data_IF_651522834820
#
_entry.id   IF_651522834820
#
_cell.length_a   1.000
_cell.length_b   1.000
_cell.length_c   1.000
_cell.angle_alpha   90.00
_cell.angle_beta   90.00
_cell.angle_gamma   90.00
#
_symmetry.space_group_name_H-M   'P 1'
#
loop_
_entity.id
_entity.type
_entity.pdbx_description
1 polymer ?
#
# COMPACT_ATOMS: atom_id res chain seq x y z
N UNK A 1 3.80 -4.04 -8.36
CA UNK A 1 4.21 -2.90 -8.85
C UNK A 1 4.28 -2.92 -10.22
N UNK A 2 2.78 -2.34 -10.54
CA UNK A 2 2.31 -2.71 -12.49
C UNK A 2 3.32 -1.65 -12.93
N UNK A 3 4.25 -1.05 -12.57
CA UNK A 3 5.32 -0.05 -13.28
C UNK A 3 6.06 -0.94 -14.44
N UNK A 4 5.37 -0.14 -15.81
CA UNK A 4 6.20 -0.42 -17.29
C UNK A 4 7.60 -0.28 -16.96
N UNK A 5 8.27 0.27 -15.76
CA UNK A 5 9.76 0.35 -15.56
C UNK A 5 10.37 -0.73 -15.99
N UNK A 6 11.33 -0.55 -17.24
CA UNK A 6 12.37 -1.79 -17.63
C UNK A 6 13.29 -2.08 -16.59
N UNK A 7 13.86 -0.51 -15.89
CA UNK A 7 14.52 -0.94 -14.89
C UNK A 7 14.30 -0.62 -13.47
N UNK A 8 13.71 -1.27 -12.85
CA UNK A 8 13.19 -1.21 -11.36
C UNK A 8 14.29 -0.67 -10.95
N UNK A 9 14.64 0.28 -10.19
CA UNK A 9 15.68 0.82 -9.11
C UNK A 9 16.00 -0.50 -8.51
N UNK A 10 17.57 -1.01 -8.10
CA UNK A 10 17.53 -1.45 -7.07
C UNK A 10 17.73 -0.29 -5.70
N UNK A 11 17.28 -0.70 -4.78
CA UNK A 11 17.40 -0.12 -3.48
C UNK A 11 18.48 -0.93 -2.45
N UNK A 12 19.76 -0.14 -3.15
CA UNK A 12 20.68 -0.83 -2.06
C UNK A 12 20.55 0.21 -0.95
N UNK A 13 20.35 0.38 0.21
CA UNK A 13 20.03 1.01 1.68
C UNK A 13 21.93 0.07 2.04
N UNK A 14 22.33 1.74 2.04
CA UNK A 14 23.44 1.92 3.32
C UNK A 14 23.36 2.72 4.04
N UNK A 15 22.10 3.06 4.99
CA UNK A 15 22.06 4.35 5.86
C UNK A 15 21.47 3.64 7.25
N UNK A 16 22.47 3.90 8.40
CA UNK A 16 22.19 3.61 9.84
C UNK A 16 21.48 4.78 10.21
N UNK A 17 20.11 4.54 10.46
CA UNK A 17 19.31 4.85 11.17
C UNK A 17 19.72 5.27 13.22
N UNK A 18 20.24 6.46 13.89
CA UNK A 18 20.67 5.78 15.05
C UNK A 18 19.15 5.57 15.67
N UNK A 19 19.97 4.94 17.19
CA UNK A 19 19.29 4.11 18.21
C UNK A 19 18.70 5.21 18.58
N UNK A 20 16.59 6.22 18.80
CA UNK A 20 16.10 7.15 18.95
C UNK A 20 14.96 6.97 18.06
N UNK A 21 13.50 7.57 18.59
CA UNK A 21 12.67 7.41 17.51
C UNK A 21 13.20 8.87 16.56
N UNK A 22 13.69 8.59 15.85
CA UNK A 22 14.27 9.35 14.85
C UNK A 22 12.98 9.88 14.17
N UNK A 23 12.05 11.07 13.71
CA UNK A 23 11.42 11.08 13.07
C UNK A 23 11.84 11.40 11.34
N UNK A 24 11.39 11.23 10.67
CA UNK A 24 11.80 11.15 9.23
C UNK A 24 10.82 11.33 8.26
N UNK A 25 10.93 12.68 7.36
CA UNK A 25 9.81 13.38 6.79
C UNK A 25 10.45 12.74 5.24
N UNK A 26 9.45 12.13 4.25
CA UNK A 26 9.59 11.86 3.02
C UNK A 26 8.96 12.42 1.98
N UNK A 27 9.71 12.41 0.87
CA UNK A 27 8.54 13.02 -0.12
C UNK A 27 8.42 12.00 -1.45
N UNK A 28 7.27 11.45 -1.39
CA UNK A 28 6.97 10.59 -2.82
C UNK A 28 7.27 10.89 -4.21
N UNK A 29 8.07 9.83 -4.57
CA UNK A 29 8.46 10.20 -5.70
C UNK A 29 7.31 9.84 -6.74
N UNK A 30 7.23 10.76 -8.30
CA UNK A 30 6.37 10.51 -9.07
C UNK A 30 6.67 9.26 -10.07
N UNK A 31 5.90 8.20 -10.22
CA UNK A 31 6.11 6.68 -11.47
C UNK A 31 5.21 6.65 -12.42
N UNK A 32 5.31 6.33 -12.99
CA UNK A 32 4.18 5.79 -13.79
C UNK A 32 3.50 4.49 -13.32
N UNK A 33 2.40 4.09 -13.33
CA UNK A 33 1.29 3.36 -12.79
C UNK A 33 0.28 2.84 -13.98
N UNK A 34 0.86 1.64 -14.80
CA UNK A 34 -0.03 0.94 -16.05
C UNK A 34 0.63 1.85 -16.96
N UNK A 35 -0.76 2.09 -18.15
CA UNK A 35 -0.14 3.25 -19.43
C UNK A 35 -0.60 4.60 -19.08
N UNK A 36 -1.55 4.85 -18.25
CA UNK A 36 -2.23 6.27 -18.24
C UNK A 36 -2.36 6.89 -16.90
N UNK A 37 -1.63 6.52 -15.99
CA UNK A 37 -1.76 7.38 -14.49
C UNK A 37 -0.58 7.63 -14.25
N UNK A 38 0.02 8.45 -13.12
CA UNK A 38 1.05 8.61 -12.75
C UNK A 38 0.63 8.74 -11.52
N UNK A 39 1.50 7.91 -10.49
CA UNK A 39 1.66 7.98 -9.14
C UNK A 39 2.32 8.78 -8.02
N UNK A 40 2.27 8.83 -6.49
CA UNK A 40 3.10 9.49 -6.17
C UNK A 40 3.51 8.15 -4.79
N UNK A 41 4.77 7.58 -5.23
CA UNK A 41 5.21 6.22 -4.47
C UNK A 41 5.54 6.67 -3.64
N UNK A 42 5.31 6.64 -2.10
CA UNK A 42 6.18 6.73 -0.74
C UNK A 42 6.94 5.38 -0.46
N UNK A 43 6.39 4.09 -0.31
CA UNK A 43 6.67 3.36 -0.08
C UNK A 43 6.55 2.06 -1.01
N UNK A 44 8.23 1.57 -1.55
CA UNK A 44 9.33 1.41 -0.42
C UNK A 44 9.97 3.00 -0.69
N UNK A 45 11.07 3.38 0.22
CA UNK A 45 11.78 4.18 0.03
C UNK A 45 13.13 4.23 0.68
N UNK A 46 14.36 4.76 0.03
CA UNK A 46 15.85 4.40 0.28
C UNK A 46 15.69 4.33 1.90
N UNK A 47 15.10 4.92 2.28
CA UNK A 47 15.69 5.62 3.96
C UNK A 47 14.46 4.39 4.74
N UNK A 48 13.33 4.37 4.52
CA UNK A 48 12.07 3.56 4.65
C UNK A 48 11.46 2.80 3.81
N UNK A 49 11.68 1.56 4.24
CA UNK A 49 11.36 0.09 3.24
C UNK A 49 9.97 -0.68 3.57
N UNK A 50 9.63 0.02 5.25
CA UNK A 50 8.30 -0.77 4.95
C UNK A 50 7.99 -0.07 6.70
N UNK A 51 6.83 -0.10 6.61
CA UNK A 51 6.40 0.36 8.10
C UNK A 51 5.37 -0.69 8.54
N UNK A 52 5.31 -1.24 9.55
CA UNK A 52 5.16 -3.09 9.90
C UNK A 52 5.25 -3.58 8.79
N UNK A 53 4.51 -4.26 8.43
CA UNK A 53 4.44 -5.38 7.25
C UNK A 53 3.57 -4.37 5.95
N UNK A 54 3.61 -2.93 6.23
CA UNK A 54 3.40 -1.90 4.62
C UNK A 54 4.59 -2.01 4.21
N UNK A 55 4.60 -2.66 2.40
CA UNK A 55 5.93 -2.60 2.29
C UNK A 55 5.81 -1.48 0.87
N UNK A 56 4.18 -1.04 0.55
CA UNK A 56 4.03 -0.33 -0.40
C UNK A 56 2.93 0.47 -0.31
N UNK A 57 3.12 1.70 -0.58
CA UNK A 57 2.52 2.82 -0.96
C UNK A 57 2.15 3.57 -2.34
N UNK A 58 1.38 3.62 -2.66
CA UNK A 58 1.03 4.57 -4.07
C UNK A 58 -0.09 5.50 -3.69
N UNK A 59 0.14 6.57 -4.10
CA UNK A 59 -1.08 7.69 -3.95
C UNK A 59 -1.67 8.19 -5.65
N UNK A 60 -2.89 7.96 -5.84
CA UNK A 60 -2.90 8.83 -7.46
C UNK A 60 -4.16 9.57 -7.44
N UNK A 61 -4.30 10.64 -7.95
CA UNK A 61 -4.98 11.74 -7.71
C UNK A 61 -4.89 12.36 -6.89
N UNK A 62 -6.28 13.50 -6.44
CA UNK A 62 -7.27 13.63 -7.62
C UNK A 62 -6.86 14.23 -8.64
N UNK A 63 -7.12 13.43 -9.98
CA UNK A 63 -7.04 13.32 -11.51
C UNK A 63 -8.27 13.32 -12.18
N UNK A 64 -8.45 14.67 -12.89
CA UNK A 64 -10.06 14.62 -13.64
C UNK A 64 -10.07 13.46 -14.55
N UNK A 65 -10.59 12.58 -15.15
CA UNK A 65 -10.39 11.65 -16.05
C UNK A 65 -11.27 11.03 -16.48
N UNK A 66 -12.14 12.67 -17.15
CA UNK A 66 -13.35 12.33 -17.67
C UNK A 66 -12.85 12.67 -19.11
N UNK A 67 -11.88 13.08 -19.56
CA UNK A 67 -11.39 13.15 -21.09
C UNK A 67 -10.19 11.68 -21.28
N UNK A 68 -10.26 10.98 -20.72
CA UNK A 68 -8.85 10.09 -20.81
C UNK A 68 -9.70 8.14 -20.46
N UNK A 69 -9.05 7.52 -20.67
CA UNK A 69 -9.58 5.98 -20.30
C UNK A 69 -9.18 5.63 -18.94
N UNK A 70 -8.87 6.81 -17.79
CA UNK A 70 -8.97 6.98 -16.63
C UNK A 70 -7.34 5.80 -16.48
N UNK A 71 -7.48 5.01 -15.09
CA UNK A 71 -6.95 3.70 -14.64
C UNK A 71 -6.75 2.39 -15.72
N UNK A 72 -5.67 1.92 -16.00
CA UNK A 72 -5.62 1.09 -17.00
C UNK A 72 -4.56 -0.10 -16.75
N UNK A 73 -4.55 -0.68 -15.37
CA UNK A 73 -3.74 -1.46 -14.94
C UNK A 73 -3.83 -3.04 -15.30
N UNK A 74 -3.76 -3.52 -16.72
CA UNK A 74 -3.78 -4.53 -17.04
C UNK A 74 -3.37 -5.66 -16.35
N UNK A 75 -4.34 -7.20 -16.59
CA UNK A 75 -3.61 -8.20 -15.97
C UNK A 75 -2.31 -8.90 -15.50
N UNK A 76 -2.09 -8.80 -14.12
CA UNK A 76 -0.78 -9.04 -13.66
C UNK A 76 -0.58 -9.70 -12.72
N UNK A 77 0.19 -10.33 -12.36
CA UNK A 77 0.34 -11.41 -10.97
C UNK A 77 0.74 -11.10 -9.99
N UNK A 78 0.70 -11.28 -8.21
CA UNK A 78 1.60 -11.19 -7.31
C UNK A 78 1.56 -12.28 -6.37
N UNK A 79 2.65 -12.37 -5.85
CA UNK A 79 2.83 -13.54 -4.87
C UNK A 79 2.87 -13.12 -3.18
N UNK A 80 2.96 -13.60 -2.30
CA UNK A 80 3.68 -13.27 -0.89
C UNK A 80 2.68 -11.70 -0.12
N UNK A 81 1.77 -11.28 -0.88
CA UNK A 81 1.45 -9.82 -0.24
C UNK A 81 -0.09 -9.85 -0.03
N UNK A 82 -0.60 -8.90 0.03
CA UNK A 82 -1.69 -8.34 0.20
C UNK A 82 -1.86 -7.12 -0.10
N UNK A 83 -2.50 -6.88 -1.36
CA UNK A 83 -3.35 -5.64 -1.89
C UNK A 83 -4.01 -5.06 -1.31
N UNK A 84 -4.04 -3.59 -0.68
CA UNK A 84 -5.08 -2.87 -0.14
C UNK A 84 -5.33 -2.07 -1.02
N UNK A 85 -6.44 -1.95 -1.49
CA UNK A 85 -7.02 -0.70 -2.85
C UNK A 85 -8.16 0.01 -1.52
N UNK A 86 -7.72 1.79 -1.60
CA UNK A 86 -9.03 2.15 -0.73
C UNK A 86 -8.94 4.04 -1.94
N UNK A 87 -10.24 3.85 -2.23
CA UNK A 87 -10.35 5.27 -2.76
C UNK A 87 -11.11 5.96 -2.14
N UNK A 88 -10.84 7.60 -2.26
CA UNK A 88 -11.08 8.56 -1.91
C UNK A 88 -12.20 9.59 -2.71
N UNK A 89 -12.12 9.18 -4.17
CA UNK A 89 -13.14 9.29 -5.17
C UNK A 89 -12.83 8.38 -6.30
N UNK A 90 -13.81 8.19 -7.30
CA UNK A 90 -14.07 7.48 -8.29
C UNK A 90 -14.20 6.06 -8.16
N UNK A 91 -14.17 5.63 -9.02
CA UNK A 91 -14.17 4.37 -9.59
C UNK A 91 -13.79 3.46 -10.23
N UNK A 92 -12.99 2.06 -9.70
CA UNK A 92 -12.39 1.11 -10.50
C UNK A 92 -12.80 -0.79 -10.27
N UNK A 93 -12.86 -1.24 -11.93
CA UNK A 93 -13.08 -2.49 -11.51
C UNK A 93 -12.18 -3.30 -11.41
N UNK A 94 -12.05 -3.87 -9.83
CA UNK A 94 -11.26 -5.56 -10.18
C UNK A 94 -11.99 -6.00 -10.60
N UNK A 95 -10.75 -7.14 -10.49
CA UNK A 95 -10.94 -8.93 -11.44
C UNK A 95 -9.83 -9.33 -11.43
N UNK A 96 -10.47 -10.54 -10.83
CA UNK A 96 -8.41 -11.79 -10.61
C UNK A 96 -9.18 -12.84 -11.01
N UNK A 97 -8.41 -13.63 -10.62
CA UNK A 97 -8.18 -15.40 -11.83
C UNK A 97 -8.98 -16.12 -10.46
N UNK A 98 -9.06 -15.77 -9.41
CA UNK A 98 -10.69 -16.07 -8.47
C UNK A 98 -11.95 -15.61 -8.99
N UNK A 99 -12.41 -15.34 -9.89
CA UNK A 99 -13.13 -15.09 -10.86
C UNK A 99 -14.27 -14.13 -9.95
N UNK A 100 -13.11 -13.21 -8.99
CA UNK A 100 -13.88 -12.16 -8.45
C UNK A 100 -14.16 -11.08 -9.09
N UNK A 101 -15.08 -10.06 -9.10
CA UNK A 101 -15.58 -9.10 -9.93
C UNK A 101 -16.23 -7.92 -8.87
N UNK A 102 -15.51 -6.80 -8.23
CA UNK A 102 -16.02 -6.09 -7.76
C UNK A 102 -15.54 -4.49 -8.06
N UNK A 103 -16.86 -3.29 -7.95
CA UNK A 103 -16.17 -1.86 -8.02
C UNK A 103 -15.74 -1.45 -6.76
N UNK A 104 -14.33 -0.69 -7.13
CA UNK A 104 -13.81 -0.27 -5.54
C UNK A 104 -14.43 0.98 -5.57
N UNK A 105 -14.45 1.52 -4.63
CA UNK A 105 -15.56 2.74 -4.08
C UNK A 105 -15.03 3.35 -2.92
N UNK A 106 -14.96 4.88 -2.94
CA UNK A 106 -15.05 5.39 -1.49
C UNK A 106 -15.80 4.96 -0.80
N UNK A 107 -15.08 4.63 0.52
CA UNK A 107 -15.86 4.15 1.84
C UNK A 107 -16.04 2.46 2.02
N UNK A 108 -15.49 1.92 0.64
CA UNK A 108 -15.23 0.27 0.20
C UNK A 108 -13.62 0.08 0.67
N UNK A 109 -13.11 -0.91 1.29
CA UNK A 109 -12.11 -1.48 1.29
C UNK A 109 -11.82 -3.23 0.62
N UNK A 110 -10.95 -2.77 -0.45
CA UNK A 110 -10.88 -4.18 -1.30
C UNK A 110 -9.16 -4.70 -0.84
N UNK A 111 -9.59 -5.73 -0.48
CA UNK A 111 -8.11 -6.78 0.49
C UNK A 111 -7.83 -8.10 -0.88
N UNK A 112 -7.23 -7.67 -1.58
CA UNK A 112 -6.72 -9.19 -2.33
C UNK A 112 -5.50 -9.77 -1.40
N UNK A 113 -5.51 -11.16 -1.19
CA UNK A 113 -4.27 -11.94 -0.47
C UNK A 113 -4.27 -12.58 -1.85
N UNK A 114 -2.75 -12.37 -2.21
CA UNK A 114 -2.16 -13.09 -3.05
C UNK A 114 -1.74 -14.65 -2.52
N UNK A 115 -1.30 -14.60 -1.66
CA UNK A 115 -0.92 -16.19 -1.01
C UNK A 115 0.37 -16.30 -2.05
N UNK A 116 -0.12 -17.66 -2.45
CA UNK A 116 1.38 -18.61 -3.56
C UNK A 116 1.28 -17.95 -5.07
N UNK A 117 -0.21 -17.22 -5.36
CA UNK A 117 -0.02 -16.76 -6.57
C UNK A 117 -1.81 -16.27 -7.32
N UNK A 118 -1.85 -15.06 -7.75
CA UNK A 118 -3.08 -14.62 -8.54
C UNK A 118 -2.44 -13.56 -9.36
N UNK A 119 -3.58 -13.46 -10.11
CA UNK A 119 -3.49 -12.57 -11.48
C UNK A 119 -5.04 -11.65 -10.79
N UNK A 120 -4.51 -10.39 -11.02
CA UNK A 120 -5.59 -9.67 -11.54
C UNK A 120 -5.42 -8.20 -12.21
N UNK A 121 -6.37 -7.64 -12.32
CA UNK A 121 -6.56 -6.50 -13.09
C UNK A 121 -7.43 -5.09 -12.12
N UNK A 122 -6.95 -3.55 -12.70
CA UNK A 122 -7.82 -2.65 -11.70
C UNK A 122 -7.60 -1.28 -13.08
N UNK A 123 -9.58 -1.33 -13.39
CA UNK A 123 -9.54 -0.92 -14.46
C UNK A 123 -10.89 0.17 -14.55
N UNK A 124 -10.73 1.15 -14.85
CA UNK A 124 -11.93 2.34 -14.87
C UNK A 124 -12.35 1.75 -16.14
N UNK A 125 -13.82 2.12 -15.49
CA UNK A 125 -14.80 1.80 -17.16
C UNK A 125 -14.79 2.51 -17.70
N UNK A 126 -15.88 2.67 -18.92
CA UNK A 126 -15.89 3.58 -19.86
C UNK A 126 -16.87 4.89 -19.23
N UNK A 127 -18.20 4.50 -18.43
CA UNK A 127 -18.54 5.46 -17.96
C UNK A 127 -18.61 5.87 -16.38
N UNK A 128 -17.08 5.73 -16.26
CA UNK A 128 -16.56 5.86 -14.69
C UNK A 128 -17.28 7.20 -14.12
N UNK A 129 -17.11 7.93 -12.88
CA UNK A 129 -16.80 9.11 -12.11
C UNK A 129 -15.99 10.11 -13.11
N UNK A 130 -16.01 11.31 -13.20
CA UNK A 130 -14.94 12.00 -14.24
C UNK A 130 -13.55 12.29 -12.74
N UNK A 131 -13.74 12.15 -11.70
CA UNK A 131 -12.34 12.23 -10.96
C UNK A 131 -12.13 10.90 -10.67
N UNK A 132 -10.56 10.62 -10.33
CA UNK A 132 -10.16 9.30 -9.79
C UNK A 132 -9.15 9.66 -8.62
N UNK A 133 -8.90 9.15 -7.28
CA UNK A 133 -8.51 9.97 -6.62
C UNK A 133 -8.01 8.73 -5.26
N UNK A 134 -7.21 7.99 -4.84
CA UNK A 134 -7.20 7.00 -3.73
C UNK A 134 -5.55 6.69 -3.49
N UNK A 135 -5.50 5.61 -2.87
CA UNK A 135 -4.18 4.85 -2.14
C UNK A 135 -4.23 3.25 -3.02
N UNK A 136 -3.04 2.80 -3.57
CA UNK A 136 -3.13 1.74 -3.49
C UNK A 136 -1.86 0.57 -2.14
N UNK A 137 -2.16 0.25 -1.08
CA UNK A 137 -1.23 -0.35 -0.37
C UNK A 137 -0.82 -2.10 -0.56
N UNK A 138 0.48 -1.94 -0.14
CA UNK A 138 0.59 -4.05 0.01
C UNK A 138 1.14 -4.06 1.43
N UNK A 139 0.67 -5.17 1.67
CA UNK A 139 1.32 -5.84 3.01
C UNK A 139 1.97 -6.57 2.76
N UNK A 140 3.45 -6.70 3.18
CA UNK A 140 3.85 -8.38 3.48
C UNK A 140 3.36 -9.65 3.85
N UNK A 141 3.01 -10.73 3.40
CA UNK A 141 2.50 -11.74 4.32
C UNK A 141 3.95 -12.69 4.82
N UNK A 142 3.02 -12.41 5.89
CA UNK A 142 4.92 -13.60 6.72
C UNK A 142 4.83 -15.08 6.36
N UNK A 143 6.06 -15.67 6.99
CA UNK A 143 6.70 -16.96 6.10
C UNK A 143 5.21 -17.89 6.30
N UNK A 144 4.71 -18.10 7.23
CA UNK A 144 3.98 -18.91 8.00
C UNK A 144 2.31 -19.01 7.15
N UNK A 145 2.13 -17.93 6.15
CA UNK A 145 1.23 -17.52 5.84
C UNK A 145 0.97 -17.25 3.95
N UNK A 146 2.24 -16.87 3.63
CA UNK A 146 2.83 -16.65 2.33
C UNK A 146 2.28 -17.15 1.11
N UNK A 147 2.16 -18.77 1.73
CA UNK A 147 2.22 -19.23 0.05
C UNK A 147 0.14 -20.26 0.19
N UNK A 148 -0.50 -19.38 1.02
CA UNK A 148 -2.00 -19.79 1.56
C UNK A 148 -2.21 -19.57 0.02
N UNK A 149 -3.67 -19.93 -0.11
CA UNK A 149 -4.77 -20.03 -1.28
C UNK A 149 -4.86 -18.49 -1.06
N UNK A 150 -4.98 -17.84 -2.78
CA UNK A 150 -5.20 -16.41 -2.79
C UNK A 150 -6.50 -16.18 -2.60
N UNK A 151 -7.04 -15.15 -2.40
CA UNK A 151 -8.95 -14.79 -1.02
C UNK A 151 -8.85 -13.18 -1.93
N UNK A 152 -10.33 -13.07 -2.07
CA UNK A 152 -10.44 -11.40 -2.43
C UNK A 152 -11.66 -11.41 -1.19
N UNK A 153 -11.50 -10.41 -0.73
CA UNK A 153 -12.27 -9.36 0.49
C UNK A 153 -12.56 -8.22 -0.19
N UNK A 154 -13.95 -7.90 0.38
CA UNK A 154 -14.15 -6.70 0.06
C UNK A 154 -15.35 -5.89 1.11
N UNK A 155 -15.11 -4.88 1.97
CA UNK A 155 -15.70 -4.54 3.10
C UNK A 155 -16.52 -3.31 3.01
N UNK A 156 -17.76 -3.69 3.17
CA UNK A 156 -18.19 -2.05 2.76
C UNK A 156 -18.93 -1.49 4.39
N UNK A 157 -18.91 -1.98 5.43
CA UNK A 157 -19.61 -1.54 6.53
C UNK A 157 -17.77 -1.54 7.86
N UNK A 158 -16.91 -0.36 7.41
CA UNK A 158 -16.13 -0.51 8.04
C UNK A 158 -16.20 0.56 9.04
N UNK A 159 -15.75 0.34 10.30
CA UNK A 159 -16.06 1.28 11.69
C UNK A 159 -15.97 3.08 12.07
N UNK A 160 -16.40 3.52 11.94
CA UNK A 160 -15.66 4.83 12.02
C UNK A 160 -15.38 5.02 13.14
N UNK A 161 -14.00 6.34 13.05
CA UNK A 161 -13.59 6.87 13.96
C UNK A 161 -13.23 8.23 14.35
N UNK A 162 -14.16 8.80 14.87
CA UNK A 162 -14.86 9.92 14.87
C UNK A 162 -14.41 10.52 16.62
N UNK A 163 -13.87 11.76 16.45
CA UNK A 163 -13.41 12.57 17.44
C UNK A 163 -13.46 13.84 17.23
N UNK A 164 -13.55 15.04 18.09
CA UNK A 164 -13.60 16.24 17.84
C UNK A 164 -12.95 17.14 16.63
N UNK A 165 -13.61 17.99 15.34
CA UNK A 165 -13.28 18.06 14.25
C UNK A 165 -12.13 17.08 13.11
N UNK A 166 -12.46 15.47 13.82
CA UNK A 166 -11.71 14.83 13.11
C UNK A 166 -12.76 13.41 12.88
N UNK A 167 -13.01 13.15 11.66
CA UNK A 167 -13.65 11.81 11.07
C UNK A 167 -12.95 11.07 10.65
N UNK A 168 -12.93 9.63 10.32
CA UNK A 168 -12.01 8.42 9.47
C UNK A 168 -13.30 7.28 9.36
N UNK A 169 -11.87 6.55 9.09
CA UNK A 169 -12.36 4.99 8.61
C UNK A 169 -11.33 4.19 9.03
N UNK A 170 -11.33 3.10 10.55
CA UNK A 170 -9.91 2.06 10.13
C UNK A 170 -10.42 1.08 9.27
N UNK A 171 -9.36 0.77 8.55
CA UNK A 171 -9.20 0.03 7.32
C UNK A 171 -9.21 -1.39 7.69
N UNK A 172 -7.94 -1.44 8.84
CA UNK A 172 -7.64 -3.13 8.86
C UNK A 172 -6.96 -2.34 10.38
N UNK A 173 -6.98 -3.98 11.17
CA UNK A 173 -6.74 -3.44 12.74
C UNK A 173 -7.18 -2.80 13.85
N UNK A 174 -6.32 -2.07 14.32
CA UNK A 174 -7.43 -1.18 15.37
C UNK A 174 -6.17 0.22 15.64
N UNK A 175 -7.23 1.28 15.99
CA UNK A 175 -6.86 2.35 15.90
C UNK A 175 -7.40 3.00 16.98
N UNK A 176 -6.96 3.55 18.31
CA UNK A 176 -7.68 4.30 18.94
C UNK A 176 -8.80 3.74 19.40
N UNK A 177 -8.31 2.39 19.80
CA UNK A 177 -10.00 1.57 19.91
C UNK A 177 -10.66 1.55 19.51
N UNK A 178 -10.80 1.81 18.46
CA UNK A 178 -11.73 1.15 16.81
C UNK A 178 -10.88 0.64 16.22
N UNK A 179 -11.97 -1.04 16.27
CA UNK A 179 -10.99 -2.10 15.66
C UNK A 179 -11.83 -2.68 14.47
N UNK A 180 -10.99 -2.38 13.15
CA UNK A 180 -11.82 -2.83 11.81
C UNK A 180 -11.95 -4.68 11.84
N UNK A 181 -13.34 -4.84 11.12
CA UNK A 181 -13.56 -6.62 10.85
C UNK A 181 -12.30 -7.42 9.75
N UNK A 182 -11.70 -6.32 8.96
CA UNK A 182 -10.37 -6.67 7.76
C UNK A 182 -9.63 -7.41 8.35
N UNK A 183 -9.23 -8.72 7.74
CA UNK A 183 -7.98 -9.51 8.26
C UNK A 183 -7.08 -9.08 7.66
N UNK A 184 -6.22 -9.07 8.66
CA UNK A 184 -4.42 -8.93 8.43
C UNK A 184 -3.90 -10.02 8.80
N UNK A 185 -2.92 -10.53 8.28
CA UNK A 185 -1.67 -11.84 8.65
C UNK A 185 -0.80 -11.22 9.40
N UNK A 186 -0.32 -9.99 10.15
CA UNK A 186 0.34 -9.87 11.04
C UNK A 186 0.18 -8.78 12.10
N UNK A 187 0.76 -8.66 12.79
CA UNK A 187 -0.34 -7.09 13.68
C UNK A 187 0.27 -5.85 13.40
N UNK A 188 -0.96 -5.25 12.24
CA UNK A 188 -0.95 -4.50 11.85
C UNK A 188 -2.17 -3.04 11.92
N UNK A 189 -1.96 -2.11 11.73
CA UNK A 189 -3.18 -1.09 11.98
C UNK A 189 -3.09 -0.20 10.61
N UNK A 190 -4.53 0.18 9.97
CA UNK A 190 -4.74 1.33 8.97
C UNK A 190 -6.05 1.90 9.37
N UNK A 191 -5.47 3.13 8.85
CA UNK A 191 -6.47 4.54 9.03
C UNK A 191 -6.58 5.24 8.13
N UNK A 192 -7.73 5.72 7.38
CA UNK A 192 -8.06 7.34 6.91
C UNK A 192 -8.57 8.05 7.72
N UNK A 193 -7.97 9.68 7.91
CA UNK A 193 -8.74 10.30 8.77
C UNK A 193 -8.43 11.42 8.40
N UNK A 194 -9.71 12.43 7.81
CA UNK A 194 -10.27 13.79 7.83
C UNK A 194 -10.48 14.57 8.86
N UNK A 195 -9.11 15.63 8.79
CA UNK A 195 -9.30 16.36 9.80
C UNK A 195 -9.86 17.95 9.27
N UNK A 196 -10.95 18.67 10.04
CA UNK A 196 -11.41 20.13 9.82
C UNK A 196 -10.53 20.71 10.48
N UNK A 197 -10.91 22.36 9.38
CA UNK A 197 -10.03 22.92 10.21
C UNK A 197 -9.85 23.24 11.40
N UNK A 198 -8.78 23.64 12.15
CA UNK A 198 -8.50 23.88 13.48
C UNK A 198 -8.63 23.00 14.47
N UNK A 199 -8.54 21.54 14.12
CA UNK A 199 -9.01 20.34 14.85
C UNK A 199 -7.55 20.40 15.04
N UNK A 200 -7.21 19.47 16.54
CA UNK A 200 -6.36 19.04 17.47
C UNK A 200 -6.85 18.16 18.12
N UNK A 201 -6.30 16.81 17.79
CA UNK A 201 -6.22 15.37 18.63
C UNK A 201 -5.52 14.87 18.55
N UNK A 202 -5.67 14.35 20.04
CA UNK A 202 -4.68 13.04 20.41
C UNK A 202 -4.91 11.56 20.31
N UNK A 203 -4.39 10.69 19.48
CA UNK A 203 -4.50 9.54 19.04
C UNK A 203 -3.47 8.56 20.36
N UNK A 204 -4.57 7.41 20.67
CA UNK A 204 -3.97 6.05 21.47
C UNK A 204 -2.78 5.42 20.42
N UNK A 205 -2.12 4.97 20.48
CA UNK A 205 -1.10 4.29 19.67
C UNK A 205 -0.41 2.94 20.83
N UNK A 206 -0.42 2.02 20.14
CA UNK A 206 0.27 0.83 20.44
C UNK A 206 1.38 0.68 20.43
N UNK A 207 2.52 0.83 21.69
CA UNK A 207 3.60 1.16 22.23
C UNK A 207 4.63 -0.14 21.13
N UNK A 208 4.03 -0.79 20.93
CA UNK A 208 4.70 -2.50 20.11
C UNK A 208 4.95 -1.75 18.59
N UNK A 209 4.36 -1.11 17.86
CA UNK A 209 3.88 -0.79 16.73
C UNK A 209 5.39 0.19 16.06
N UNK A 210 5.25 0.12 14.93
CA UNK A 210 6.10 1.47 14.61
C UNK A 210 5.24 2.02 13.46
N UNK A 211 4.58 3.26 13.56
CA UNK A 211 3.68 4.59 12.25
C UNK A 211 4.31 5.26 11.48
N UNK A 212 3.67 5.21 10.69
CA UNK A 212 3.42 6.43 9.40
C UNK A 212 2.37 7.00 8.95
N UNK A 213 2.33 8.69 8.77
CA UNK A 213 1.78 9.84 8.55
C UNK A 213 1.70 9.82 7.13
N UNK A 214 0.82 9.01 6.24
CA UNK A 214 0.61 10.25 4.56
C UNK A 214 -0.65 10.79 4.50
N UNK A 215 0.06 12.10 4.05
CA UNK A 215 -0.89 13.14 4.00
C UNK A 215 -1.66 12.99 2.38
N UNK A 216 -2.81 13.02 1.92
CA UNK A 216 -3.50 13.03 0.78
C UNK A 216 -4.06 14.20 0.16
N UNK A 217 -4.72 15.12 1.15
CA UNK A 217 -5.38 16.17 1.02
C UNK A 217 -4.86 17.69 2.15
N UNK A 218 -5.01 18.88 1.98
CA UNK A 218 -4.43 19.32 2.58
C UNK A 218 -2.96 19.65 2.95
N UNK A 219 -2.74 20.30 4.47
CA UNK A 219 -1.75 19.16 5.43
C UNK A 219 -1.82 19.25 6.48
N UNK A 220 -1.44 18.31 7.42
CA UNK A 220 -1.53 18.25 8.60
C UNK A 220 0.02 18.30 9.50
N UNK A 221 -0.45 19.04 10.57
CA UNK A 221 1.27 18.81 11.70
C UNK A 221 0.91 17.28 12.64
N UNK A 222 1.94 16.65 12.05
CA UNK A 222 1.93 15.36 13.19
C UNK A 222 3.36 15.69 14.14
N UNK A 223 2.71 15.61 15.71
CA UNK A 223 3.68 16.41 16.73
C UNK A 223 4.21 17.44 16.19
N UNK A 224 5.31 17.95 16.07
CA UNK A 224 5.71 18.74 15.45
C UNK A 224 6.32 19.31 14.34
N UNK A 225 6.05 18.27 12.96
CA UNK A 225 6.42 18.40 11.78
C UNK A 225 4.99 18.42 10.70
N UNK A 226 5.22 19.45 10.08
CA UNK A 226 4.38 19.34 9.12
C UNK A 226 4.57 18.78 8.21
N UNK A 227 3.55 18.22 7.38
CA UNK A 227 3.14 16.98 6.67
C UNK A 227 2.70 17.69 5.71
N UNK A 228 3.03 17.83 4.56
CA UNK A 228 1.98 18.24 3.10
C UNK A 228 1.85 17.00 2.24
N UNK A 229 0.79 17.28 1.38
CA UNK A 229 0.70 16.21 0.52
C UNK A 229 1.91 15.31 -0.34
N UNK A 230 1.73 13.89 -0.63
CA UNK A 230 2.46 13.26 -0.88
C UNK A 230 3.58 13.47 0.18
N UNK A 231 3.55 13.74 1.17
CA UNK A 231 4.55 13.57 2.04
C UNK A 231 4.23 12.49 3.49
N UNK A 232 5.22 11.68 3.39
CA UNK A 232 5.13 10.40 4.68
C UNK A 232 6.41 10.62 5.51
N UNK A 233 5.45 10.72 6.75
CA UNK A 233 6.54 10.83 8.41
C UNK A 233 6.58 10.03 8.82
N UNK A 234 8.03 8.93 8.86
CA UNK A 234 7.79 8.24 9.69
C UNK A 234 8.16 8.39 10.85
N UNK A 235 7.83 7.80 11.74
CA UNK A 235 7.43 7.97 13.31
C UNK A 235 8.45 7.23 14.29
N UNK A 236 9.11 6.56 14.16
CA UNK A 236 9.52 5.40 14.39
C UNK A 236 8.56 4.59 15.50
N UNK A 237 8.88 4.01 16.52
CA UNK A 237 8.24 2.53 17.19
C UNK A 237 8.26 3.55 18.60
N UNK A 238 7.41 2.76 19.66
CA UNK A 238 7.64 2.78 21.14
C UNK A 238 6.88 4.46 21.51
N UNK A 239 5.67 4.48 20.91
CA UNK A 239 5.40 5.62 20.92
C UNK A 239 4.19 5.17 21.34
N UNK A 240 3.18 5.83 22.58
CA UNK A 240 1.87 5.68 23.05
C UNK A 240 0.68 6.60 22.66
N UNK A 241 1.11 7.91 21.82
CA UNK A 241 0.12 8.39 21.49
C UNK A 241 0.44 9.32 19.89
N UNK A 242 -0.07 10.11 19.36
CA UNK A 242 -0.10 10.50 18.01
C UNK A 242 -0.97 11.50 17.97
N UNK A 243 -0.13 12.99 18.23
CA UNK A 243 -0.58 14.40 18.12
C UNK A 243 -1.01 14.75 17.09
N UNK A 244 -2.23 15.29 16.32
CA UNK A 244 -2.00 15.84 14.91
C UNK A 244 -3.38 16.68 14.76
N UNK A 245 -2.95 18.14 14.36
CA UNK A 245 -3.55 19.48 13.97
C UNK A 245 -3.72 19.36 12.98
N UNK A 246 -4.33 20.30 12.24
CA UNK A 246 -4.58 20.66 10.94
C UNK A 246 -5.26 21.74 11.20
N UNK A 247 -4.87 23.47 10.79
CA UNK A 247 -5.15 24.47 10.73
C UNK A 247 -6.09 24.97 9.60
N UNK A 248 -5.93 24.46 8.59
CA UNK A 248 -6.87 24.75 7.29
C UNK A 248 -7.34 23.40 6.81
N UNK A 249 -7.53 22.40 8.28
CA UNK A 249 -7.82 21.08 7.13
C UNK A 249 -7.25 20.22 6.25
N UNK A 250 -7.45 19.18 6.20
CA UNK A 250 -6.30 17.79 5.79
C UNK A 250 -7.00 16.60 6.01
N UNK A 251 -6.39 15.37 4.95
CA UNK A 251 -6.68 14.13 4.84
C UNK A 251 -5.41 13.56 4.89
N UNK A 252 -5.18 12.42 5.70
CA UNK A 252 -4.36 11.36 5.89
C UNK A 252 -4.92 9.99 6.13
N UNK A 253 -3.75 9.11 5.20
CA UNK A 253 -3.39 7.53 6.20
C UNK A 253 -2.63 7.23 6.71
N UNK A 254 -3.23 6.64 8.08
CA UNK A 254 -2.12 6.54 9.26
C UNK A 254 -1.78 4.89 8.88
N UNK A 255 -0.71 4.58 8.53
CA UNK A 255 -0.18 3.04 8.51
C UNK A 255 0.61 2.61 10.08
N UNK A 256 0.43 1.71 10.62
CA UNK A 256 1.15 1.06 11.76
C UNK A 256 1.71 -0.34 11.84
N UNK A 257 2.37 -0.88 12.26
CA UNK A 257 2.32 -2.11 12.51
C UNK A 257 3.33 -2.89 13.28
N UNK A 258 3.70 -3.72 14.13
CA UNK A 258 4.65 -4.52 14.62
C UNK A 258 6.13 -4.56 13.12
N UNK A 259 6.96 -4.23 13.89
CA UNK A 259 8.05 -4.42 13.28
C UNK A 259 8.18 -5.68 12.45
N UNK A 260 7.56 -5.85 10.92
CA UNK A 260 8.05 -6.83 10.21
C UNK A 260 9.69 -7.45 10.61
N UNK A 261 9.47 -8.84 11.34
CA UNK A 261 10.51 -9.64 11.54
C UNK A 261 11.47 -10.25 10.42
N UNK A 262 10.54 -10.76 9.42
CA UNK A 262 11.65 -11.27 8.25
C UNK A 262 12.02 -10.30 6.85
N UNK A 263 13.10 -11.02 6.62
CA UNK A 263 13.50 -10.18 4.96
C UNK A 263 12.47 -10.53 4.26
N UNK A 264 12.48 -9.46 3.01
CA UNK A 264 11.74 -9.78 2.01
C UNK A 264 12.97 -9.49 0.90
N UNK A 265 12.46 -9.89 -0.35
CA UNK A 265 12.94 -9.58 -1.72
C UNK A 265 11.79 -9.05 -2.37
N UNK A 266 11.41 -8.42 -2.67
CA UNK A 266 10.22 -7.23 -3.28
C UNK A 266 10.80 -6.94 -5.15
N UNK A 267 10.54 -7.30 -6.04
CA UNK A 267 10.92 -7.19 -7.38
C UNK A 267 9.59 -7.18 -7.90
N UNK A 268 9.30 -6.23 -9.10
CA UNK A 268 8.19 -6.10 -9.67
C UNK A 268 6.78 -5.98 -8.70
N UNK A 269 5.78 -7.03 -8.93
CA UNK A 269 4.78 -7.53 -8.44
C UNK A 269 4.99 -8.61 -7.42
N UNK A 270 6.25 -8.85 -7.19
CA UNK A 270 5.96 -10.10 -6.83
C UNK A 270 6.82 -9.92 -5.05
N UNK A 271 7.10 -10.69 -4.00
CA UNK A 271 7.31 -10.61 -2.59
C UNK A 271 8.33 -12.10 -2.27
N UNK A 272 8.84 -12.39 -2.25
CA UNK A 272 9.78 -14.27 -1.89
C UNK A 272 10.69 -13.61 -0.86
N UNK A 273 11.55 -14.57 -0.11
CA UNK A 273 12.66 -14.37 0.38
C UNK A 273 13.84 -14.67 -0.20
N UNK A 274 14.08 -14.66 -1.70
CA UNK A 274 15.04 -15.05 -2.36
C UNK A 274 14.96 -14.51 -3.74
N UNK A 275 16.50 -14.76 -4.28
CA UNK A 275 16.22 -14.15 -5.56
C UNK A 275 15.85 -15.20 -6.31
N UNK A 276 16.43 -16.42 -5.84
CA UNK A 276 15.47 -17.62 -6.90
C UNK A 276 14.18 -17.58 -7.04
N UNK A 277 13.48 -17.49 -5.58
CA UNK A 277 11.93 -17.51 -5.56
C UNK A 277 11.39 -16.39 -6.64
N UNK A 278 12.28 -15.33 -6.63
CA UNK A 278 11.68 -14.37 -8.20
C UNK A 278 11.75 -14.53 -9.38
N UNK A 279 13.25 -15.66 -9.47
CA UNK A 279 12.85 -15.89 -10.77
C UNK A 279 12.35 -17.01 -11.36
N UNK A 280 12.00 -18.13 -10.32
CA UNK A 280 10.64 -18.77 -10.36
C UNK A 280 9.37 -18.22 -10.44
N UNK A 281 9.05 -17.07 -9.64
CA UNK A 281 7.99 -16.48 -9.80
C UNK A 281 7.39 -15.78 -11.59
N UNK A 282 8.42 -14.90 -12.05
CA UNK A 282 8.28 -14.59 -12.81
C UNK A 282 8.56 -15.65 -14.53
N UNK A 283 9.29 -16.66 -14.13
CA UNK A 283 9.17 -17.96 -14.96
C UNK A 283 7.65 -18.36 -15.21
N UNK A 284 6.97 -18.49 -14.09
CA UNK A 284 5.52 -19.04 -14.18
C UNK A 284 5.09 -18.20 -14.91
N UNK A 285 5.44 -16.90 -14.38
CA UNK A 285 4.09 -15.86 -14.81
C UNK A 285 4.25 -15.82 -16.31
N UNK A 286 5.15 -15.88 -16.68
CA UNK A 286 5.68 -16.50 -18.47
C UNK A 286 5.32 -17.55 -18.99
N UNK A 287 5.46 -18.44 -18.37
CA UNK A 287 4.83 -19.89 -18.97
C UNK A 287 4.02 -19.89 -18.57
N UNK A 288 3.02 -19.14 -17.92
CA UNK A 288 1.64 -19.23 -17.71
C UNK A 288 1.02 -20.52 -16.30
N UNK A 289 1.79 -20.72 -15.73
CA UNK A 289 1.78 -21.87 -14.35
C UNK A 289 0.33 -21.73 -14.04
N UNK A 290 -0.06 -23.16 -13.27
CA UNK A 290 -1.44 -23.34 -12.73
C UNK A 290 -1.26 -21.75 -11.39
N UNK A 291 -0.38 -21.48 -10.56
CA UNK A 291 -0.53 -20.40 -9.90
C UNK A 291 -1.05 -19.06 -9.97
N UNK A 292 -1.14 -19.02 -11.83
CA UNK A 292 -1.38 -17.88 -12.52
C UNK A 292 -2.22 -17.70 -13.54
N UNK A 293 -3.48 -18.39 -13.22
CA UNK A 293 -4.46 -18.54 -14.27
C UNK A 293 -4.64 -17.63 -14.90
N UNK A 294 -5.58 -17.92 -16.13
CA UNK A 294 -6.18 -16.23 -16.60
C UNK A 294 -7.10 -15.68 -15.83
N UNK A 295 -7.46 -14.53 -16.15
CA UNK A 295 -8.58 -13.90 -15.80
C UNK A 295 -10.37 -14.44 -16.50
N UNK A 296 -10.78 -15.48 -16.41
CA UNK A 296 -11.49 -15.79 -17.05
C UNK A 296 -12.93 -15.19 -17.74
N UNK A 297 -13.25 -14.04 -17.58
CA UNK A 297 -14.09 -13.14 -18.27
C UNK A 297 -13.85 -12.02 -19.33
N UNK A 298 -12.54 -11.85 -19.95
CA UNK A 298 -12.06 -10.94 -20.77
C UNK A 298 -10.71 -11.03 -21.51
N UNK A 299 -10.56 -10.97 -22.59
CA UNK A 299 -9.30 -11.20 -23.41
C UNK A 299 -8.33 -9.59 -22.96
N UNK A 300 -7.98 -9.87 -21.62
CA UNK A 300 -7.60 -8.85 -21.29
C UNK A 300 -6.26 -8.95 -21.28
N UNK A 301 -5.19 -7.72 -22.14
CA UNK A 301 -4.07 -8.16 -22.19
C UNK A 301 -3.54 -8.32 -20.51
N UNK A 302 -2.19 -9.13 -20.88
CA UNK A 302 -1.44 -9.61 -19.49
C UNK A 302 -0.34 -8.56 -19.92
N UNK A 303 -0.15 -7.87 -18.75
CA UNK A 303 1.29 -7.20 -18.72
C UNK A 303 3.31 -7.88 -18.85
N UNK A 304 3.41 -7.93 -19.53
CA UNK A 304 4.94 -8.32 -19.17
C UNK A 304 5.64 -7.92 -17.98
N UNK A 305 6.32 -9.59 -17.99
CA UNK A 305 7.10 -8.96 -16.98
C UNK A 305 8.69 -8.22 -17.29
N UNK A 306 9.38 -7.77 -16.48
CA UNK A 306 10.25 -7.36 -17.09
C UNK A 306 11.12 -7.91 -16.44
N UNK A 307 12.63 -8.27 -17.55
CA UNK A 307 13.62 -8.67 -17.68
C UNK A 307 14.24 -8.97 -16.28
N UNK A 308 14.55 -9.79 -15.78
CA UNK A 308 15.52 -10.00 -14.61
C UNK A 308 16.99 -8.97 -14.14
N UNK A 309 17.14 -8.23 -13.48
CA UNK A 309 18.09 -7.88 -13.17
C UNK A 309 19.90 -8.41 -13.11
N UNK A 310 20.92 -7.70 -13.86
CA UNK A 310 21.67 -8.50 -13.88
C UNK A 310 22.77 -8.70 -12.67
N UNK A 311 22.23 -8.39 -11.45
CA UNK A 311 22.48 -8.30 -10.05
C UNK A 311 21.58 -8.95 -9.33
N UNK A 312 22.25 -10.37 -8.62
CA UNK A 312 21.68 -10.82 -7.57
C UNK A 312 20.75 -9.88 -6.79
N UNK A 313 19.70 -10.21 -6.56
CA UNK A 313 18.29 -9.70 -5.49
C UNK A 313 18.97 -9.88 -4.41
N UNK A 314 18.98 -9.31 -3.22
CA UNK A 314 19.24 -9.73 -1.60
C UNK A 314 17.89 -9.63 -0.86
N UNK A 315 17.97 -10.29 -0.19
CA UNK A 315 17.02 -10.02 0.68
C UNK A 315 17.07 -8.72 1.65
N UNK A 316 16.37 -7.73 1.98
CA UNK A 316 16.51 -6.62 2.44
C UNK A 316 16.97 -6.14 4.14
N UNK A 317 17.21 -6.65 4.74
CA UNK A 317 17.20 -6.65 6.02
C UNK A 317 16.74 -5.63 6.96
N UNK A 318 15.78 -6.01 7.75
CA UNK A 318 15.18 -4.54 8.67
C UNK A 318 16.06 -3.99 8.97
N UNK A 319 16.16 -2.48 9.08
CA UNK A 319 17.06 -1.94 9.73
C UNK A 319 17.50 -2.47 11.29
N UNK A 320 18.56 -3.15 11.50
CA UNK A 320 18.99 -3.14 12.84
C UNK A 320 19.48 -1.91 13.44
N UNK A 321 19.00 -1.80 14.83
CA UNK A 321 19.26 -1.15 16.02
C UNK A 321 21.01 -1.21 15.35
N UNK A 322 21.40 -0.55 16.00
CA UNK A 322 22.67 -0.38 16.28
C UNK A 322 23.07 -0.52 17.25
N UNK A 323 23.83 -1.86 17.70
CA UNK A 323 23.99 -1.84 18.86
C UNK A 323 24.76 -0.82 19.85
#
# INVERSE_FOLDING_TARGET
MSDLDTRPQEYLSAGRLGSGSEELLLTARRVPLGRTTEVARALPDRQIRMIGAWCFLDHYGPEDVSGSAGMQVWAHPHTGLQTVSWLLDGEIEHRDSLGSRAMVRPGELNIMTAGHGIVHSEISLPDKPPMLHGVQLWVALPEAVRDREPIFDSYTDLPDLIRAGVIGKVLIGEVDGTRSPALGYSPLCGAELRLDPGADVALSLDEGFEYGIFTVAGAVIAESTTVGVDQLLYLGDSRRSLHLRSPSGGQVIILGGQPFAEDIVMWWNFIGRSHAEIVEFRSGWEEREARFPPIVSRSEKAMEAPPMPTVQLKPRPRRSRAE
#
